data_IF_328617307626
#
_entry.id   IF_328617307626
#
_cell.length_a   1.000
_cell.length_b   1.000
_cell.length_c   1.000
_cell.angle_alpha   90.00
_cell.angle_beta   90.00
_cell.angle_gamma   90.00
#
_symmetry.space_group_name_H-M   'P 1'
#
loop_
_entity.id
_entity.type
_entity.pdbx_description
1 polymer ?
#
# COMPACT_ATOMS: atom_id res chain seq x y z
N UNK A 1 -49.09 -56.38 -7.09
CA UNK A 1 -48.41 -55.78 -8.34
C UNK A 1 -47.96 -54.36 -8.76
N UNK A 2 -46.55 -53.82 -8.58
CA UNK A 2 -45.75 -54.48 -8.39
C UNK A 2 -44.84 -53.28 -7.84
N UNK A 3 -43.50 -53.85 -6.86
CA UNK A 3 -42.69 -53.40 -6.53
C UNK A 3 -41.71 -52.98 -7.89
N UNK A 4 -41.10 -51.52 -7.49
CA UNK A 4 -39.43 -51.54 -7.98
C UNK A 4 -38.93 -50.24 -7.37
N UNK A 5 -38.38 -50.02 -6.61
CA UNK A 5 -36.91 -50.38 -5.94
C UNK A 5 -36.08 -49.06 -6.90
N UNK A 6 -35.28 -48.47 -5.14
CA UNK A 6 -34.20 -48.55 -5.50
C UNK A 6 -33.36 -47.26 -5.88
N UNK A 7 -32.22 -47.03 -4.95
CA UNK A 7 -30.63 -46.31 -4.83
C UNK A 7 -31.44 -44.84 -4.56
N UNK A 8 -31.02 -44.20 -3.61
CA UNK A 8 -30.16 -44.27 -2.74
C UNK A 8 -28.98 -43.10 -3.33
N UNK A 9 -29.12 -42.02 -2.61
CA UNK A 9 -27.74 -40.95 -2.93
C UNK A 9 -27.70 -40.16 -1.41
N UNK A 10 -27.61 -40.62 -0.65
CA UNK A 10 -26.47 -40.06 0.95
C UNK A 10 -25.76 -39.32 0.29
N UNK A 11 -25.73 -37.72 -0.24
CA UNK A 11 -24.19 -36.85 0.19
C UNK A 11 -24.44 -35.78 1.23
N UNK A 12 -22.86 -36.75 2.36
CA UNK A 12 -23.18 -35.81 3.52
C UNK A 12 -22.95 -34.61 3.25
N UNK A 13 -23.65 -33.35 4.17
CA UNK A 13 -22.57 -32.56 4.45
C UNK A 13 -21.70 -32.62 4.24
N UNK A 14 -20.97 -32.31 3.64
CA UNK A 14 -19.11 -31.87 4.07
C UNK A 14 -18.75 -30.77 4.88
N UNK A 15 -18.39 -30.61 5.69
CA UNK A 15 -17.85 -29.58 7.06
C UNK A 15 -17.33 -28.22 6.01
N UNK A 16 -17.95 -27.05 6.24
CA UNK A 16 -17.35 -26.01 5.08
C UNK A 16 -15.91 -25.63 6.13
N UNK A 17 -15.17 -25.79 5.27
CA UNK A 17 -13.68 -25.38 5.51
C UNK A 17 -13.63 -23.73 5.59
N UNK A 18 -12.76 -23.44 6.86
CA UNK A 18 -12.89 -22.25 7.40
C UNK A 18 -12.67 -21.08 5.96
N UNK A 19 -13.96 -20.19 6.01
CA UNK A 19 -13.80 -19.27 5.16
C UNK A 19 -12.96 -18.32 4.47
N UNK A 20 -12.50 -18.19 3.07
CA UNK A 20 -12.07 -17.16 2.32
C UNK A 20 -11.28 -15.76 3.41
N UNK A 21 -9.94 -15.97 3.40
CA UNK A 21 -9.40 -15.18 4.32
C UNK A 21 -9.63 -14.02 3.94
N UNK A 22 -9.93 -12.61 4.51
CA UNK A 22 -10.53 -11.61 4.09
C UNK A 22 -9.03 -11.41 3.11
N UNK A 23 -9.51 -10.17 1.95
CA UNK A 23 -8.74 -9.79 1.41
C UNK A 23 -7.67 -8.79 1.71
N UNK A 24 -7.85 -8.27 3.17
CA UNK A 24 -6.99 -7.34 3.31
C UNK A 24 -5.57 -8.44 4.32
N UNK A 25 -6.08 -9.53 5.25
CA UNK A 25 -5.19 -10.31 5.56
C UNK A 25 -4.50 -11.54 4.49
N UNK A 26 -5.13 -11.58 2.96
CA UNK A 26 -3.94 -12.12 2.34
C UNK A 26 -3.17 -11.53 1.72
N UNK A 27 -3.44 -9.57 1.48
CA UNK A 27 -2.62 -8.96 1.70
C UNK A 27 -1.33 -9.00 2.58
N UNK A 28 -1.72 -9.02 3.96
CA UNK A 28 -0.88 -8.76 4.55
C UNK A 28 0.13 -9.84 4.81
N UNK A 29 -0.17 -10.92 4.90
CA UNK A 29 0.59 -12.37 4.69
C UNK A 29 1.49 -12.21 3.68
N UNK A 30 1.22 -11.45 2.99
CA UNK A 30 2.33 -11.59 1.77
C UNK A 30 3.39 -10.59 1.98
N UNK A 31 2.86 -9.16 3.00
CA UNK A 31 3.42 -8.38 2.92
C UNK A 31 4.97 -8.97 4.23
N UNK A 32 3.91 -10.23 5.45
CA UNK A 32 4.96 -10.62 6.54
C UNK A 32 5.85 -11.66 6.00
N UNK A 33 5.26 -12.22 4.67
CA UNK A 33 6.38 -12.89 4.10
C UNK A 33 7.10 -12.65 3.72
N UNK A 34 7.33 -11.47 2.72
CA UNK A 34 8.31 -10.63 2.35
C UNK A 34 9.36 -10.00 3.32
N UNK A 35 8.92 -9.67 4.77
CA UNK A 35 10.00 -9.27 5.81
C UNK A 35 10.25 -10.09 5.97
N UNK A 36 9.96 -11.53 6.66
CA UNK A 36 10.66 -12.51 7.16
C UNK A 36 11.41 -13.45 6.04
N UNK A 37 11.20 -13.11 4.84
CA UNK A 37 12.63 -13.74 3.67
C UNK A 37 12.89 -12.63 3.56
N UNK A 38 13.30 -11.13 4.04
CA UNK A 38 14.28 -10.77 4.05
C UNK A 38 15.29 -10.44 5.35
N UNK A 39 14.40 -11.26 6.20
CA UNK A 39 15.11 -11.16 7.82
C UNK A 39 15.94 -12.24 7.69
N UNK A 40 15.48 -13.64 6.92
CA UNK A 40 15.87 -14.89 6.86
C UNK A 40 17.34 -14.33 5.68
N UNK A 41 17.27 -13.81 4.60
CA UNK A 41 18.17 -13.16 4.14
C UNK A 41 19.29 -13.13 4.23
N UNK A 42 19.05 -11.42 5.63
CA UNK A 42 20.12 -10.94 6.18
C UNK A 42 21.08 -12.14 6.97
N UNK A 43 20.20 -13.14 7.89
CA UNK A 43 20.85 -14.19 8.37
C UNK A 43 21.62 -14.73 8.28
N UNK A 44 21.52 -15.58 6.66
CA UNK A 44 22.06 -16.11 6.13
C UNK A 44 23.48 -14.87 5.38
N UNK A 45 23.29 -14.31 5.54
CA UNK A 45 24.51 -12.65 4.84
C UNK A 45 25.52 -12.72 6.08
N UNK A 46 25.21 -12.24 7.50
CA UNK A 46 26.40 -12.39 8.70
C UNK A 46 27.05 -13.07 8.37
N UNK A 47 26.68 -14.42 8.18
CA UNK A 47 27.70 -15.98 8.54
C UNK A 47 28.64 -15.55 7.44
N UNK A 48 29.01 -15.27 6.74
CA UNK A 48 30.22 -15.49 5.52
C UNK A 48 31.25 -13.95 5.91
N UNK A 49 30.98 -12.96 6.50
CA UNK A 49 32.12 -11.96 6.55
C UNK A 49 33.16 -12.63 7.69
N UNK A 50 33.18 -13.66 7.72
CA UNK A 50 34.40 -13.92 8.62
C UNK A 50 35.66 -14.36 7.03
N UNK A 51 35.79 -13.41 6.50
CA UNK A 51 37.06 -13.33 5.53
C UNK A 51 38.51 -14.04 6.94
N UNK A 52 38.63 -14.51 6.13
CA UNK A 52 39.71 -15.54 6.71
C UNK A 52 41.24 -14.10 7.50
N UNK A 53 40.71 -14.58 8.60
CA UNK A 53 41.98 -13.47 9.86
C UNK A 53 43.22 -14.39 9.73
N UNK A 54 43.88 -14.56 8.01
CA UNK A 54 45.36 -15.01 8.93
C UNK A 54 45.89 -14.12 9.79
N UNK A 55 46.57 -14.42 10.75
CA UNK A 55 47.08 -13.95 11.59
C UNK A 55 48.33 -12.80 11.22
N UNK A 56 47.50 -11.55 11.52
CA UNK A 56 48.51 -10.42 11.29
C UNK A 56 49.54 -10.33 12.00
N UNK A 57 50.92 -10.65 11.55
CA UNK A 57 52.03 -10.67 12.54
C UNK A 57 52.70 -9.47 12.23
N UNK A 58 53.50 -8.75 13.20
CA UNK A 58 54.39 -7.63 13.29
C UNK A 58 55.73 -8.07 11.72
N UNK A 59 56.48 -7.45 11.24
CA UNK A 59 57.45 -7.34 9.98
C UNK A 59 58.94 -8.45 11.21
N UNK A 60 58.61 -7.79 12.39
CA UNK A 60 59.86 -8.25 12.99
C UNK A 60 59.66 -9.42 13.67
N UNK A 61 58.03 -9.98 13.91
CA UNK A 61 58.00 -11.32 14.18
C UNK A 61 57.82 -12.20 13.42
N UNK A 62 57.88 -12.08 12.42
CA UNK A 62 58.16 -12.56 10.89
C UNK A 62 59.68 -12.66 10.66
N UNK A 63 60.46 -11.77 10.70
CA UNK A 63 61.84 -12.15 10.83
C UNK A 63 61.93 -13.25 12.31
N UNK A 64 61.55 -12.92 13.27
CA UNK A 64 62.00 -14.01 13.89
C UNK A 64 61.69 -15.57 13.61
N UNK A 65 60.95 -15.09 13.14
CA UNK A 65 60.24 -16.79 12.35
C UNK A 65 60.90 -17.58 11.50
N UNK A 66 61.53 -16.40 10.46
CA UNK A 66 62.42 -17.22 9.36
C UNK A 66 63.48 -17.46 9.87
N UNK A 67 64.10 -16.83 10.86
CA UNK A 67 65.38 -17.22 11.80
C UNK A 67 65.62 -18.27 12.52
N UNK A 68 64.09 -18.57 13.43
CA UNK A 68 63.72 -19.87 14.19
C UNK A 68 63.46 -21.15 12.95
N UNK A 69 63.17 -20.98 11.41
CA UNK A 69 63.63 -21.58 10.55
C UNK A 69 61.98 -22.41 10.59
N UNK A 70 60.97 -21.55 11.17
CA UNK A 70 59.65 -22.03 11.36
C UNK A 70 58.94 -21.41 9.90
N UNK A 71 59.38 -20.83 9.12
CA UNK A 71 58.86 -20.98 7.89
C UNK A 71 58.85 -21.35 6.75
N UNK A 72 57.57 -22.43 6.05
CA UNK A 72 57.93 -22.99 5.25
C UNK A 72 57.75 -22.59 3.45
N UNK A 73 57.03 -21.41 2.98
CA UNK A 73 56.55 -20.69 2.09
C UNK A 73 56.28 -19.66 2.02
N UNK A 74 56.85 -18.48 1.67
CA UNK A 74 56.56 -17.14 1.40
C UNK A 74 56.03 -16.63 0.59
N UNK A 75 54.97 -16.08 0.55
CA UNK A 75 54.22 -14.89 -1.15
C UNK A 75 54.51 -13.79 -0.69
N UNK A 76 55.42 -13.35 -1.43
CA UNK A 76 55.75 -11.61 -1.80
C UNK A 76 54.75 -11.01 -2.20
N UNK A 77 54.02 -9.78 -2.13
CA UNK A 77 53.08 -9.13 -3.19
C UNK A 77 54.05 -7.44 -2.59
N UNK A 78 52.88 -7.00 -3.17
CA UNK A 78 53.99 -5.48 -2.94
C UNK A 78 53.33 -5.14 -1.68
N UNK A 79 51.91 -5.11 -1.33
CA UNK A 79 51.80 -4.70 0.13
C UNK A 79 51.48 -5.96 0.57
N UNK A 80 51.88 -7.09 0.83
CA UNK A 80 51.54 -8.41 1.83
C UNK A 80 52.64 -9.07 1.84
N UNK A 81 53.30 -9.89 2.86
CA UNK A 81 53.87 -10.81 2.35
C UNK A 81 52.84 -11.59 3.08
N UNK A 82 52.52 -13.26 2.52
CA UNK A 82 51.44 -13.98 3.07
C UNK A 82 52.60 -14.82 3.20
N UNK A 83 52.19 -15.85 4.02
CA UNK A 83 52.71 -17.41 4.19
C UNK A 83 52.35 -18.30 5.05
N UNK A 84 53.21 -19.77 4.94
CA UNK A 84 52.44 -20.54 5.70
C UNK A 84 53.72 -20.94 6.82
N UNK A 85 53.29 -21.30 8.11
CA UNK A 85 54.67 -21.11 9.35
C UNK A 85 54.48 -23.74 8.58
N UNK A 86 55.94 -23.79 9.00
CA UNK A 86 55.89 -25.66 9.43
C UNK A 86 54.83 -25.75 10.27
N UNK A 87 53.99 -25.24 11.39
CA UNK A 87 52.77 -25.90 11.64
C UNK A 87 51.57 -26.05 10.71
N UNK A 88 51.52 -25.50 9.45
CA UNK A 88 50.37 -25.27 9.12
C UNK A 88 49.63 -24.14 8.90
N UNK A 89 49.73 -22.99 10.10
CA UNK A 89 48.93 -21.93 10.08
C UNK A 89 49.85 -20.77 9.30
N UNK A 90 48.72 -20.36 8.42
CA UNK A 90 49.02 -19.02 7.65
C UNK A 90 48.94 -17.99 8.03
N UNK A 91 50.00 -16.99 7.81
CA UNK A 91 50.67 -15.71 8.60
C UNK A 91 50.55 -14.51 7.51
N UNK A 92 50.10 -13.25 8.20
CA UNK A 92 50.39 -12.05 7.35
C UNK A 92 50.84 -10.85 7.75
N UNK A 93 51.63 -10.37 7.15
CA UNK A 93 52.72 -9.75 7.49
C UNK A 93 52.85 -8.57 5.99
N UNK A 94 53.47 -7.04 6.85
CA UNK A 94 53.24 -6.15 5.84
C UNK A 94 54.95 -5.88 5.44
N UNK A 95 55.46 -5.61 4.40
CA UNK A 95 56.65 -5.96 4.16
C UNK A 95 56.92 -4.18 4.14
N UNK A 96 58.53 -4.00 4.69
CA UNK A 96 59.39 -2.89 4.98
C UNK A 96 60.10 -2.99 3.57
N UNK A 97 60.87 -1.79 2.84
CA UNK A 97 62.00 -1.86 1.84
C UNK A 97 63.12 -2.31 2.52
N UNK A 98 63.16 -3.58 2.71
CA UNK A 98 64.55 -4.49 3.26
C UNK A 98 65.38 -5.03 2.01
N UNK A 99 66.09 -4.66 1.94
CA UNK A 99 66.79 -5.58 0.48
C UNK A 99 67.95 -6.85 1.38
N UNK A 100 67.58 -6.76 2.24
CA UNK A 100 68.27 -8.12 3.41
C UNK A 100 67.29 -9.23 3.39
N UNK A 101 66.18 -9.03 2.47
CA UNK A 101 65.23 -10.13 3.01
C UNK A 101 65.25 -11.39 2.69
N UNK A 102 65.14 -11.08 0.78
CA UNK A 102 65.27 -11.88 -0.08
C UNK A 102 66.79 -12.54 0.33
N UNK A 103 68.00 -12.46 0.37
CA UNK A 103 69.19 -13.00 0.99
C UNK A 103 68.95 -14.57 2.04
N UNK A 104 68.31 -13.44 3.46
CA UNK A 104 68.15 -14.36 4.45
C UNK A 104 66.97 -15.55 3.81
N UNK A 105 66.08 -15.29 3.38
CA UNK A 105 65.11 -16.08 3.19
C UNK A 105 65.87 -17.70 2.45
N UNK A 106 66.82 -17.10 1.39
CA UNK A 106 67.37 -18.37 0.44
C UNK A 106 68.50 -18.88 1.53
N UNK A 107 68.55 -18.57 2.23
CA UNK A 107 69.80 -19.51 3.07
C UNK A 107 69.48 -20.03 4.06
N UNK A 108 67.77 -19.80 4.11
CA UNK A 108 67.31 -20.83 5.05
C UNK A 108 66.13 -21.80 4.24
N UNK A 109 66.61 -21.56 3.25
CA UNK A 109 66.03 -22.43 2.11
C UNK A 109 64.49 -22.61 2.03
N UNK A 110 63.43 -21.36 2.59
CA UNK A 110 61.96 -21.04 2.28
C UNK A 110 61.75 -20.75 0.47
N UNK A 111 60.74 -21.13 0.41
CA UNK A 111 60.14 -21.34 -0.62
C UNK A 111 59.72 -20.13 -1.32
N UNK A 112 60.28 -19.31 -2.15
CA UNK A 112 60.03 -18.03 -2.56
C UNK A 112 59.06 -17.42 -3.70
N UNK A 113 57.31 -17.51 -3.41
CA UNK A 113 56.76 -16.60 -4.56
C UNK A 113 56.09 -15.73 -4.82
N UNK A 114 55.92 -15.39 -5.92
CA UNK A 114 55.69 -14.08 -6.28
C UNK A 114 54.39 -14.30 -7.20
N UNK A 115 53.52 -14.89 -6.95
CA UNK A 115 51.80 -14.59 -7.60
C UNK A 115 50.94 -13.14 -6.60
N UNK A 116 50.33 -12.66 -7.46
CA UNK A 116 49.60 -11.46 -7.04
C UNK A 116 48.50 -11.99 -6.24
N UNK A 117 48.21 -11.49 -5.69
CA UNK A 117 47.23 -11.77 -4.51
C UNK A 117 45.81 -12.15 -5.49
N UNK A 118 45.03 -12.65 -6.29
CA UNK A 118 43.59 -12.55 -6.58
C UNK A 118 43.10 -11.79 -5.79
N UNK A 119 42.85 -11.18 -5.87
CA UNK A 119 41.39 -9.93 -4.91
C UNK A 119 40.02 -10.61 -5.50
N UNK A 120 39.11 -11.35 -4.34
CA UNK A 120 37.99 -11.29 -4.80
C UNK A 120 37.68 -10.23 -6.33
N UNK A 121 37.02 -11.03 -7.81
CA UNK A 121 36.67 -10.64 -8.34
C UNK A 121 35.77 -9.43 -8.79
N UNK A 122 36.69 -7.81 -8.70
CA UNK A 122 35.42 -6.75 -8.88
C UNK A 122 34.47 -6.81 -9.22
N UNK A 123 34.07 -7.53 -10.27
CA UNK A 123 32.72 -7.68 -11.07
C UNK A 123 31.77 -9.08 -9.42
N UNK A 124 32.94 -9.84 -9.64
CA UNK A 124 31.93 -10.60 -8.79
C UNK A 124 31.37 -9.99 -7.16
N UNK A 125 31.91 -9.06 -6.91
CA UNK A 125 32.20 -7.90 -5.61
C UNK A 125 30.91 -7.07 -5.61
N UNK A 126 30.57 -6.50 -7.56
CA UNK A 126 29.16 -5.90 -7.68
C UNK A 126 28.18 -6.29 -7.82
N UNK A 127 28.23 -7.60 -8.62
CA UNK A 127 27.31 -8.70 -8.40
C UNK A 127 26.50 -8.98 -7.72
N UNK A 128 27.09 -9.55 -6.45
CA UNK A 128 27.23 -9.63 -5.59
C UNK A 128 26.51 -8.72 -3.96
N UNK A 129 27.34 -7.24 -4.18
CA UNK A 129 26.17 -6.45 -3.47
C UNK A 129 25.34 -5.92 -4.22
N UNK A 130 24.63 -6.16 -5.63
CA UNK A 130 23.73 -5.43 -6.33
C UNK A 130 22.46 -6.44 -5.90
N UNK A 131 22.62 -7.65 -5.57
CA UNK A 131 21.61 -8.59 -5.32
C UNK A 131 20.61 -8.22 -4.67
N UNK A 132 20.51 -7.87 -3.65
CA UNK A 132 19.85 -7.23 -2.70
C UNK A 132 18.68 -6.25 -3.32
N UNK A 133 19.43 -4.93 -4.18
CA UNK A 133 18.71 -3.98 -5.10
C UNK A 133 18.23 -4.80 -6.13
N UNK A 134 18.70 -6.16 -6.29
CA UNK A 134 17.79 -6.73 -7.87
C UNK A 134 16.54 -7.16 -7.27
N UNK A 135 16.69 -8.22 -6.03
CA UNK A 135 15.49 -8.19 -5.31
C UNK A 135 14.72 -7.25 -4.89
N UNK A 136 14.97 -6.40 -4.18
CA UNK A 136 13.85 -5.08 -4.44
C UNK A 136 13.19 -4.45 -5.73
N UNK A 137 13.68 -4.30 -6.47
CA UNK A 137 13.57 -4.02 -7.59
C UNK A 137 12.46 -4.74 -8.31
N UNK A 138 12.75 -6.04 -8.06
CA UNK A 138 11.67 -7.48 -8.36
C UNK A 138 10.79 -7.24 -8.12
N UNK A 139 10.43 -7.31 -6.46
CA UNK A 139 9.42 -7.41 -5.84
C UNK A 139 8.49 -5.73 -6.25
N UNK A 140 8.96 -4.93 -5.95
CA UNK A 140 8.68 -3.85 -6.84
C UNK A 140 8.44 -3.70 -8.22
N UNK A 141 8.64 -4.07 -8.94
CA UNK A 141 7.91 -4.77 -10.28
C UNK A 141 6.79 -5.54 -10.13
N UNK A 142 7.22 -6.51 -8.96
CA UNK A 142 5.84 -7.46 -9.41
C UNK A 142 4.66 -7.34 -8.51
N UNK A 143 4.94 -6.22 -7.13
CA UNK A 143 3.63 -5.58 -6.24
C UNK A 143 3.14 -4.60 -7.57
N UNK A 144 4.06 -4.27 -8.49
CA UNK A 144 3.46 -3.26 -9.18
C UNK A 144 2.71 -3.70 -10.53
N UNK A 145 2.84 -4.95 -10.92
CA UNK A 145 2.29 -5.66 -11.91
C UNK A 145 0.83 -6.39 -11.44
N UNK A 146 1.27 -6.66 -10.23
CA UNK A 146 -0.30 -7.36 -9.23
C UNK A 146 -0.99 -6.42 -9.13
N UNK A 147 -0.90 -5.10 -8.99
CA UNK A 147 -1.58 -4.24 -8.51
C UNK A 147 -2.56 -3.61 -9.86
N UNK A 148 -1.82 -3.61 -10.94
CA UNK A 148 -2.26 -3.08 -12.13
C UNK A 148 -3.27 -4.88 -12.60
N UNK A 149 -2.74 -5.69 -12.54
CA UNK A 149 -3.71 -7.05 -13.13
C UNK A 149 -5.07 -7.05 -12.25
N UNK A 150 -5.00 -6.70 -10.62
CA UNK A 150 -6.26 -6.58 -9.55
C UNK A 150 -7.02 -5.23 -9.85
N UNK A 151 -6.48 -4.07 -10.55
CA UNK A 151 -6.97 -2.84 -10.32
C UNK A 151 -7.83 -2.44 -11.71
N UNK A 152 -9.10 -2.84 -11.77
CA UNK A 152 -10.18 -2.10 -12.15
C UNK A 152 -10.58 -0.89 -11.56
N UNK A 153 -9.86 -0.94 -10.30
CA UNK A 153 -10.29 0.43 -9.47
C UNK A 153 -9.54 -0.13 -8.10
N UNK A 154 -8.20 0.53 -8.02
CA UNK A 154 -7.13 0.58 -7.41
C UNK A 154 -5.86 1.52 -6.72
N UNK A 155 -6.26 2.97 -7.62
CA UNK A 155 -5.24 3.65 -7.19
C UNK A 155 -6.20 5.04 -7.99
N UNK A 156 -7.44 4.88 -8.84
CA UNK A 156 -8.12 5.75 -9.18
C UNK A 156 -9.26 5.92 -8.29
N UNK A 157 -9.41 6.01 -7.40
CA UNK A 157 -10.79 6.07 -6.35
C UNK A 157 -10.25 6.82 -5.75
N UNK A 158 -9.50 7.46 -5.65
CA UNK A 158 -9.53 8.79 -4.96
C UNK A 158 -10.76 10.28 -5.09
N UNK A 159 -10.65 10.19 -6.53
CA UNK A 159 -12.06 10.83 -6.64
C UNK A 159 -13.32 10.55 -6.85
N UNK A 160 -14.14 9.37 -6.94
CA UNK A 160 -15.34 8.84 -6.92
C UNK A 160 -16.16 9.04 -5.06
N UNK A 161 -17.04 9.29 -5.58
CA UNK A 161 -18.13 9.76 -4.22
C UNK A 161 -18.30 8.66 -3.65
N UNK A 162 -18.11 8.73 -2.33
CA UNK A 162 -18.91 8.16 -1.28
C UNK A 162 -20.03 8.07 -0.90
N UNK A 163 -20.67 8.49 -1.97
CA UNK A 163 -21.85 9.04 -1.64
C UNK A 163 -22.91 7.36 -1.27
N UNK A 164 -23.48 7.59 -0.23
CA UNK A 164 -24.62 6.26 0.20
C UNK A 164 -26.06 6.40 -0.84
N UNK A 165 -25.54 5.65 -1.65
CA UNK A 165 -26.83 5.38 -2.67
C UNK A 165 -27.87 4.65 -1.49
N UNK A 166 -28.96 5.14 -0.74
CA UNK A 166 -30.35 4.24 -0.70
C UNK A 166 -31.03 3.98 -1.74
N UNK A 167 -30.96 3.12 -2.20
CA UNK A 167 -31.83 2.67 -3.18
C UNK A 167 -33.05 2.14 -2.68
N UNK A 168 -34.57 2.23 -3.16
CA UNK A 168 -36.01 2.38 -2.57
C UNK A 168 -35.78 0.80 -1.36
N UNK A 169 -35.11 0.09 -1.77
CA UNK A 169 -35.49 -1.07 -0.54
C UNK A 169 -34.90 -0.78 0.73
N UNK A 170 -34.11 -0.44 1.09
CA UNK A 170 -33.69 0.08 2.94
C UNK A 170 -33.96 1.31 3.31
N UNK A 171 -35.25 1.44 4.09
CA UNK A 171 -35.43 2.18 5.16
C UNK A 171 -36.21 3.54 4.53
N UNK A 172 -38.05 3.14 3.91
CA UNK A 172 -38.52 4.20 3.07
C UNK A 172 -39.24 5.10 4.72
N UNK A 173 -38.82 5.98 4.87
CA UNK A 173 -39.63 6.96 5.36
C UNK A 173 -39.90 7.90 4.69
N UNK A 174 -41.85 7.89 4.88
CA UNK A 174 -42.91 8.57 4.92
C UNK A 174 -43.74 9.96 5.45
N UNK A 175 -44.06 10.41 4.85
CA UNK A 175 -44.94 11.86 5.78
C UNK A 175 -45.59 11.28 6.96
N UNK A 176 -46.02 10.38 7.25
CA UNK A 176 -46.54 9.55 8.45
C UNK A 176 -45.30 9.45 9.22
N UNK A 177 -43.83 9.25 9.65
CA UNK A 177 -43.42 9.11 9.94
C UNK A 177 -42.40 10.99 10.36
N UNK A 178 -43.03 11.85 9.79
CA UNK A 178 -42.54 13.35 10.30
C UNK A 178 -43.78 13.93 11.22
N UNK A 179 -43.41 14.21 12.53
CA UNK A 179 -44.46 14.70 13.36
C UNK A 179 -44.41 16.54 12.97
N UNK A 180 -45.62 17.31 12.60
CA UNK A 180 -45.72 18.42 13.17
C UNK A 180 -45.22 19.44 12.12
N UNK A 181 -45.15 19.06 10.83
CA UNK A 181 -45.58 19.53 9.15
C UNK A 181 -46.71 19.90 8.61
N UNK A 182 -47.65 20.30 9.33
CA UNK A 182 -48.95 20.27 9.11
C UNK A 182 -49.13 21.49 8.23
N UNK A 183 -48.27 22.63 8.48
CA UNK A 183 -48.34 24.11 7.75
C UNK A 183 -47.85 23.94 6.67
N UNK A 184 -47.12 23.06 6.34
CA UNK A 184 -45.77 22.87 4.86
C UNK A 184 -46.57 21.34 4.16
N UNK A 185 -47.70 20.61 4.54
CA UNK A 185 -47.47 19.63 3.93
C UNK A 185 -48.18 19.45 2.45
N UNK A 186 -49.10 20.92 2.39
CA UNK A 186 -49.46 21.05 1.38
C UNK A 186 -48.27 21.69 0.03
N UNK A 187 -47.51 22.06 0.47
CA UNK A 187 -46.27 22.85 -0.62
C UNK A 187 -45.52 21.47 -0.60
N UNK A 188 -45.38 20.54 0.29
CA UNK A 188 -44.12 19.41 0.35
C UNK A 188 -45.39 18.58 -0.65
N UNK A 189 -46.22 18.68 -0.83
CA UNK A 189 -47.02 17.32 -1.74
C UNK A 189 -47.13 17.91 -3.28
N UNK A 190 -46.51 19.34 -3.36
CA UNK A 190 -46.75 19.71 -4.61
C UNK A 190 -45.75 19.16 -5.57
N UNK A 191 -44.18 19.29 -4.47
CA UNK A 191 -43.00 18.38 -4.61
C UNK A 191 -43.00 17.22 -4.70
N UNK A 192 -43.76 16.54 -4.18
CA UNK A 192 -43.97 14.84 -4.56
C UNK A 192 -44.91 14.84 -5.75
N UNK A 193 -45.50 15.16 -5.99
CA UNK A 193 -46.34 15.18 -7.03
C UNK A 193 -45.78 15.68 -8.38
N UNK A 194 -44.92 16.30 -8.15
CA UNK A 194 -43.96 16.84 -9.24
C UNK A 194 -42.86 15.85 -9.08
N UNK A 195 -42.05 14.96 -8.47
CA UNK A 195 -41.03 14.11 -8.42
C UNK A 195 -41.92 12.89 -9.05
N UNK A 196 -43.23 12.78 -8.98
CA UNK A 196 -43.99 11.51 -9.39
C UNK A 196 -43.92 11.29 -11.20
N UNK A 197 -44.95 12.64 -11.21
CA UNK A 197 -45.44 12.52 -12.95
C UNK A 197 -44.27 14.43 -13.04
N UNK A 198 -43.14 14.09 -13.57
CA UNK A 198 -42.71 15.80 -13.77
C UNK A 198 -43.04 16.54 -15.37
N UNK A 199 -43.73 14.95 -16.06
CA UNK A 199 -43.99 15.67 -17.62
C UNK A 199 -45.83 16.23 -17.21
N UNK A 200 -46.41 16.24 -16.43
CA UNK A 200 -47.37 17.16 -15.62
C UNK A 200 -47.43 18.60 -16.04
N UNK A 201 -46.62 19.22 -14.87
CA UNK A 201 -46.15 20.37 -14.82
C UNK A 201 -45.00 20.43 -15.88
N UNK A 202 -44.46 20.31 -16.70
CA UNK A 202 -44.00 20.39 -17.98
C UNK A 202 -45.05 20.72 -19.09
N UNK A 203 -46.10 20.39 -19.48
CA UNK A 203 -47.44 20.81 -19.78
C UNK A 203 -47.91 21.69 -19.76
N UNK A 204 -48.04 22.32 -18.17
CA UNK A 204 -49.14 22.95 -17.99
C UNK A 204 -48.02 24.80 -18.15
N UNK A 205 -46.64 24.65 -18.18
CA UNK A 205 -45.69 25.31 -18.23
C UNK A 205 -45.16 26.06 -16.79
N UNK A 206 -45.19 25.15 -16.72
CA UNK A 206 -44.94 25.44 -14.87
C UNK A 206 -42.91 25.13 -14.64
N UNK A 207 -42.10 26.08 -14.18
CA UNK A 207 -41.56 25.58 -14.18
C UNK A 207 -40.17 24.84 -12.97
N UNK A 208 -39.71 24.21 -13.24
CA UNK A 208 -39.93 22.99 -12.31
C UNK A 208 -38.14 23.56 -11.26
N UNK A 209 -38.82 23.92 -9.56
CA UNK A 209 -37.80 24.39 -8.69
C UNK A 209 -36.79 23.38 -8.66
N UNK A 210 -35.30 24.19 -9.13
CA UNK A 210 -33.77 23.48 -8.93
C UNK A 210 -33.82 22.96 -7.65
N UNK A 211 -34.05 23.44 -6.61
CA UNK A 211 -34.00 23.20 -5.17
C UNK A 211 -34.72 23.54 -4.26
N UNK A 212 -34.54 23.44 -2.89
CA UNK A 212 -35.01 23.79 -2.00
C UNK A 212 -34.33 23.83 -0.95
N UNK A 213 -34.34 25.19 -0.21
CA UNK A 213 -33.43 25.35 1.31
C UNK A 213 -34.21 24.97 2.97
N UNK A 214 -33.77 24.04 3.26
CA UNK A 214 -34.56 23.94 4.49
C UNK A 214 -33.72 24.62 5.98
N UNK A 215 -34.39 25.63 6.46
CA UNK A 215 -33.58 26.18 7.50
C UNK A 215 -34.48 25.65 8.94
N UNK A 216 -33.49 25.33 9.91
CA UNK A 216 -34.40 25.55 11.53
C UNK A 216 -33.35 25.47 11.98
N UNK A 217 -33.27 25.07 13.28
CA UNK A 217 -32.39 25.07 14.79
C UNK A 217 -31.86 23.49 14.51
N UNK A 218 -30.86 22.91 14.60
CA UNK A 218 -30.70 21.64 14.84
C UNK A 218 -31.17 20.59 15.45
N UNK A 219 -31.37 19.79 14.91
CA UNK A 219 -32.46 18.51 15.85
C UNK A 219 -33.87 18.55 15.10
N UNK A 220 -34.29 19.82 13.88
CA UNK A 220 -35.74 19.86 14.05
C UNK A 220 -36.02 19.27 12.90
N UNK A 221 -35.07 17.73 12.46
CA UNK A 221 -35.78 16.70 11.38
C UNK A 221 -35.92 17.02 9.59
N UNK A 222 -35.05 18.32 9.45
CA UNK A 222 -34.63 18.70 7.94
C UNK A 222 -34.54 17.52 7.59
N UNK A 223 -33.27 16.77 8.02
CA UNK A 223 -32.87 15.68 6.98
C UNK A 223 -34.16 14.31 7.14
N UNK A 224 -34.54 14.06 8.21
CA UNK A 224 -35.60 13.54 8.35
C UNK A 224 -36.96 13.38 7.50
N UNK A 225 -37.08 14.97 7.31
CA UNK A 225 -38.21 15.24 6.56
C UNK A 225 -37.73 15.29 4.73
N UNK A 226 -36.69 15.63 4.26
CA UNK A 226 -35.99 15.31 3.08
C UNK A 226 -36.09 13.91 2.76
N UNK A 227 -36.21 13.35 3.84
CA UNK A 227 -36.04 11.58 3.23
C UNK A 227 -37.68 10.98 2.91
N UNK A 228 -38.81 11.32 3.82
CA UNK A 228 -40.08 11.64 3.70
C UNK A 228 -40.52 11.67 2.09
N UNK A 229 -40.30 13.45 1.96
CA UNK A 229 -40.26 13.38 0.21
C UNK A 229 -39.70 12.73 -0.32
N UNK A 230 -38.82 11.74 -0.68
CA UNK A 230 -38.24 10.96 -1.29
C UNK A 230 -39.03 9.61 -0.92
N UNK A 231 -38.93 9.39 0.06
CA UNK A 231 -39.90 7.73 0.17
C UNK A 231 -41.62 8.40 -0.63
N UNK A 232 -42.08 8.90 -0.05
CA UNK A 232 -43.27 9.70 -0.60
C UNK A 232 -43.46 9.83 -2.32
N UNK A 233 -42.53 10.27 -2.63
CA UNK A 233 -42.07 10.33 -4.00
C UNK A 233 -41.68 8.83 -4.84
N UNK A 234 -41.09 7.67 -3.98
CA UNK A 234 -40.78 6.94 -4.46
C UNK A 234 -39.34 6.96 -5.08
N UNK A 235 -38.60 8.19 -4.81
CA UNK A 235 -37.36 7.94 -5.85
C UNK A 235 -36.19 7.97 -4.80
N UNK A 236 -35.55 7.39 -5.69
CA UNK A 236 -33.60 7.72 -5.26
C UNK A 236 -33.46 8.83 -4.41
N UNK A 237 -32.66 8.02 -3.07
CA UNK A 237 -32.07 9.63 -2.35
C UNK A 237 -30.54 9.50 -2.41
N UNK A 238 -30.09 10.96 -2.68
CA UNK A 238 -29.04 11.20 -3.02
C UNK A 238 -28.59 11.66 -1.55
N UNK A 239 -27.85 11.55 -0.83
CA UNK A 239 -27.05 12.10 0.39
C UNK A 239 -25.82 12.58 0.48
N UNK A 240 -24.96 13.75 0.93
CA UNK A 240 -23.45 14.54 1.07
C UNK A 240 -23.69 15.27 1.73
N UNK A 241 -22.88 15.43 2.68
CA UNK A 241 -22.21 16.26 3.61
C UNK A 241 -21.60 17.55 3.05
N UNK A 242 -22.30 18.95 3.52
CA UNK A 242 -21.44 19.92 3.37
C UNK A 242 -20.07 19.78 3.58
N UNK A 243 -19.17 19.21 4.76
CA UNK A 243 -18.07 19.14 5.31
C UNK A 243 -17.18 18.00 4.34
N UNK A 244 -18.10 17.11 3.43
CA UNK A 244 -17.47 16.52 2.38
C UNK A 244 -16.82 17.34 1.71
N UNK A 245 -17.07 18.66 1.51
CA UNK A 245 -16.64 19.90 0.63
C UNK A 245 -14.98 20.02 0.89
N UNK A 246 -14.45 20.02 2.31
CA UNK A 246 -13.79 20.77 2.68
C UNK A 246 -12.55 19.71 3.27
N UNK A 247 -12.09 19.32 2.28
CA UNK A 247 -11.27 18.54 2.63
C UNK A 247 -9.40 18.91 2.71
N UNK A 248 -8.26 18.74 2.72
CA UNK A 248 -7.10 19.22 3.06
C UNK A 248 -6.39 19.17 1.49
N UNK A 249 -7.56 18.31 0.44
CA UNK A 249 -6.74 18.05 -0.44
C UNK A 249 -7.34 19.06 -1.84
N UNK A 250 -6.59 19.64 -2.34
CA UNK A 250 -7.23 20.53 -3.72
C UNK A 250 -7.89 20.12 -4.70
N UNK A 251 -9.28 20.07 -4.65
CA UNK A 251 -10.14 19.83 -5.81
C UNK A 251 -10.54 18.52 -5.88
N UNK A 252 -10.26 17.42 -4.41
CA UNK A 252 -10.90 16.22 -4.59
C UNK A 252 -12.36 16.05 -4.02
N UNK A 253 -12.59 17.24 -2.78
CA UNK A 253 -14.11 17.82 -2.41
C UNK A 253 -15.18 18.01 -3.95
N UNK A 254 -14.46 18.90 -4.62
CA UNK A 254 -15.43 19.23 -6.02
C UNK A 254 -15.26 17.88 -7.05
N UNK A 255 -14.30 17.12 -7.15
CA UNK A 255 -14.51 15.88 -8.22
C UNK A 255 -15.99 15.15 -7.31
N UNK A 256 -15.80 14.69 -6.22
CA UNK A 256 -16.86 13.97 -5.68
C UNK A 256 -18.07 14.14 -6.05
N UNK A 257 -18.54 16.07 -5.90
CA UNK A 257 -19.88 16.97 -6.02
C UNK A 257 -20.13 16.22 -7.55
N UNK A 258 -19.29 16.80 -8.25
CA UNK A 258 -19.21 16.42 -9.91
C UNK A 258 -19.87 14.70 -10.06
N UNK A 259 -19.11 13.60 -9.54
CA UNK A 259 -19.42 12.68 -9.64
C UNK A 259 -21.06 12.19 -9.09
N UNK A 260 -21.49 13.09 -7.96
CA UNK A 260 -22.61 12.28 -7.13
C UNK A 260 -23.49 13.04 -8.17
N UNK A 261 -23.33 14.29 -8.90
CA UNK A 261 -24.66 14.86 -10.03
C UNK A 261 -24.15 14.04 -11.05
N UNK A 262 -23.49 13.74 -11.67
CA UNK A 262 -23.07 12.64 -12.94
C UNK A 262 -24.27 11.37 -12.84
N UNK A 263 -24.03 10.85 -11.42
CA UNK A 263 -25.04 9.70 -11.07
C UNK A 263 -26.47 9.65 -10.40
N UNK A 264 -26.54 10.81 -9.54
CA UNK A 264 -28.15 11.19 -9.77
C UNK A 264 -28.69 11.58 -11.13
N UNK A 265 -28.22 12.29 -12.00
CA UNK A 265 -28.66 12.53 -13.20
C UNK A 265 -28.92 11.28 -14.36
N UNK A 266 -28.54 10.37 -14.02
CA UNK A 266 -28.50 8.90 -14.62
C UNK A 266 -29.77 7.95 -13.83
N UNK A 267 -29.78 8.51 -12.39
CA UNK A 267 -31.42 8.19 -11.56
C UNK A 267 -32.25 8.79 -11.64
N UNK A 268 -32.63 9.82 -12.49
CA UNK A 268 -33.38 10.40 -12.57
C UNK A 268 -34.76 10.18 -13.51
N UNK A 269 -35.93 10.54 -11.91
CA UNK A 269 -36.30 11.30 -11.19
C UNK A 269 -35.11 10.94 -10.02
N UNK A 270 -34.63 12.02 -9.25
CA UNK A 270 -34.09 11.66 -7.59
C UNK A 270 -34.32 13.02 -7.17
N UNK A 271 -33.82 12.83 -5.87
CA UNK A 271 -33.23 13.75 -4.58
C UNK A 271 -31.96 13.50 -4.27
N UNK A 272 -31.72 14.97 -4.33
CA UNK A 272 -30.28 15.13 -3.91
C UNK A 272 -30.26 16.05 -2.75
N UNK A 273 -29.56 15.41 -1.70
CA UNK A 273 -29.70 16.40 -0.37
C UNK A 273 -28.41 16.51 -0.01
N UNK A 274 -28.29 17.67 0.52
CA UNK A 274 -27.38 17.91 0.65
C UNK A 274 -26.92 18.83 2.29
N UNK A 275 -26.53 18.30 3.04
CA UNK A 275 -26.51 18.30 4.76
C UNK A 275 -25.55 19.63 5.10
N UNK A 276 -25.58 20.25 6.10
CA UNK A 276 -24.77 21.17 6.05
C UNK A 276 -23.70 22.45 5.18
N UNK A 277 -24.99 22.93 4.04
CA UNK A 277 -24.61 23.56 2.98
C UNK A 277 -24.04 24.92 3.38
N UNK A 278 -24.24 25.16 4.67
CA UNK A 278 -23.13 26.48 5.21
C UNK A 278 -21.83 26.34 5.31
N UNK A 279 -21.19 24.88 5.54
CA UNK A 279 -19.78 24.77 5.18
C UNK A 279 -19.17 25.20 4.02
N UNK A 280 -19.82 25.37 2.75
CA UNK A 280 -19.62 25.60 1.70
C UNK A 280 -19.87 26.83 1.01
N UNK A 281 -21.04 27.46 1.57
CA UNK A 281 -21.82 29.19 1.52
C UNK A 281 -20.82 30.00 1.79
N UNK A 282 -20.03 29.75 2.92
CA UNK A 282 -19.29 31.12 3.25
C UNK A 282 -18.79 32.14 2.09
N UNK A 283 -18.67 33.43 2.07
CA UNK A 283 -18.60 34.38 1.15
C UNK A 283 -16.72 34.05 1.05
N UNK A 284 -16.46 33.79 -0.29
CA UNK A 284 -15.06 34.43 -0.63
C UNK A 284 -14.92 35.96 -0.40
N UNK A 285 -13.84 36.49 1.13
CA UNK A 285 -13.47 37.29 1.57
C UNK A 285 -13.18 37.30 2.89
N UNK A 286 -12.02 38.01 3.14
CA UNK A 286 -11.52 38.16 4.61
C UNK A 286 -10.83 37.11 4.95
N UNK A 287 -10.26 35.89 4.81
CA UNK A 287 -9.41 35.07 5.67
C UNK A 287 -8.20 35.96 5.15
N UNK A 288 -7.00 36.57 6.49
CA UNK A 288 -5.51 36.72 6.44
C UNK A 288 -5.08 35.59 6.23
N UNK A 289 -4.91 34.72 4.56
CA UNK A 289 -3.85 34.31 4.69
C UNK A 289 -2.66 34.23 4.88
N UNK A 290 -2.12 33.97 6.35
CA UNK A 290 -0.29 34.07 6.39
C UNK A 290 0.19 33.18 5.99
N UNK A 291 1.07 33.58 5.00
CA UNK A 291 2.06 32.77 4.29
C UNK A 291 3.28 32.39 4.59
N UNK A 292 3.65 31.07 4.91
CA UNK A 292 4.88 30.40 5.62
C UNK A 292 5.40 29.85 3.83
#
# INVERSE_FOLDING_TARGET
MNDNDNRGDNRGNKPQGPENGSPWMKSLLIWVGILVALALFVTMFDGRTATSSGNTIAYSAFLDKVDEGTVKDVNISRDIISGTLSSGEKFKAYPIQDATLVPKLREKGVAISAKPEEGPSMLALLLYQSLPFLLFLGIAFFVLKQMQKNSGSGAMGFGKSRAKMLTQKEGKVTFADVAGIDEAREELEEIVEFLKDPTKFARLGGKIPKGALLVGSPGTGKTLLARAIAGEAGVPFFTISGSDFVEMFVGVGASRVRDMFEQAKKSAPCIVFIDEIDAVGRHRGAGLGNGN
#
